data_IF_153904134889
#
_entry.id   IF_153904134889
#
_cell.length_a   1.000
_cell.length_b   1.000
_cell.length_c   1.000
_cell.angle_alpha   90.00
_cell.angle_beta   90.00
_cell.angle_gamma   90.00
#
_symmetry.space_group_name_H-M   'P 1'
#
loop_
_entity.id
_entity.type
_entity.pdbx_description
1 polymer ?
#
# COMPACT_ATOMS: atom_id res chain seq x y z
N UNK A 1 -5.37 -19.85 10.68
CA UNK A 1 -5.27 -18.30 10.68
C UNK A 1 -5.61 -18.44 9.38
N UNK A 2 -6.36 -17.23 8.45
CA UNK A 2 -6.69 -17.34 7.03
C UNK A 2 -5.97 -16.82 6.54
N UNK A 3 -5.64 -16.97 5.35
CA UNK A 3 -4.12 -16.68 5.00
C UNK A 3 -4.29 -15.08 4.42
N UNK A 4 -5.23 -14.63 3.78
CA UNK A 4 -5.64 -13.40 3.47
C UNK A 4 -4.72 -13.27 2.34
N UNK A 5 -5.68 -13.92 1.21
CA UNK A 5 -4.60 -14.13 -0.19
C UNK A 5 -6.29 -13.85 -1.06
N UNK A 6 -5.53 -12.90 -2.22
CA UNK A 6 -6.37 -13.07 -3.30
C UNK A 6 -5.87 -14.30 -4.59
N UNK A 7 -6.08 -15.27 -4.39
CA UNK A 7 -6.02 -16.12 -5.64
C UNK A 7 -6.64 -15.91 -7.27
N UNK A 8 -7.46 -15.55 -7.12
CA UNK A 8 -8.59 -14.81 -8.14
C UNK A 8 -8.92 -13.67 -8.40
N UNK A 9 -9.22 -12.93 -9.65
CA UNK A 9 -10.71 -11.78 -9.99
C UNK A 9 -10.76 -11.86 -11.28
N UNK A 10 -11.69 -11.88 -11.79
CA UNK A 10 -12.68 -11.33 -12.65
C UNK A 10 -13.24 -10.36 -12.66
N UNK A 11 -12.99 -9.71 -13.88
CA UNK A 11 -14.16 -8.36 -14.15
C UNK A 11 -14.43 -8.10 -15.72
N UNK A 12 -16.31 -8.33 -15.71
CA UNK A 12 -16.96 -8.14 -16.69
C UNK A 12 -17.40 -6.84 -17.13
N UNK A 13 -17.46 -6.93 -18.64
CA UNK A 13 -18.04 -5.44 -18.96
C UNK A 13 -17.40 -4.15 -18.43
N UNK A 14 -16.08 -4.31 -18.82
CA UNK A 14 -15.20 -2.91 -18.29
C UNK A 14 -15.29 -2.22 -19.63
N UNK A 15 -15.99 -1.15 -19.82
CA UNK A 15 -16.19 0.26 -20.59
C UNK A 15 -17.04 -0.83 -21.43
N UNK A 16 -18.32 -1.60 -21.10
CA UNK A 16 -18.87 -2.48 -22.50
C UNK A 16 -18.20 -3.02 -23.79
N UNK A 17 -16.76 -2.92 -23.04
CA UNK A 17 -15.89 -3.86 -24.22
C UNK A 17 -15.02 -5.45 -23.79
N UNK A 18 -14.56 -4.89 -22.79
CA UNK A 18 -13.47 -6.05 -21.98
C UNK A 18 -13.75 -6.65 -20.93
N UNK A 19 -13.51 -7.73 -20.69
CA UNK A 19 -13.56 -9.00 -19.73
C UNK A 19 -12.51 -9.16 -19.78
N UNK A 20 -11.87 -9.09 -18.11
CA UNK A 20 -10.12 -9.17 -17.39
C UNK A 20 -10.73 -10.52 -16.49
N UNK A 21 -9.65 -11.30 -16.40
CA UNK A 21 -9.73 -12.41 -15.55
C UNK A 21 -8.25 -13.08 -15.28
N UNK A 22 -7.86 -12.71 -14.18
CA UNK A 22 -6.25 -12.73 -13.69
C UNK A 22 -6.80 -13.98 -12.37
N UNK A 23 -6.19 -15.19 -12.72
CA UNK A 23 -5.68 -16.23 -12.68
C UNK A 23 -4.53 -17.06 -11.47
N UNK A 24 -4.48 -17.61 -10.64
CA UNK A 24 -3.27 -18.28 -10.04
C UNK A 24 -2.00 -16.97 -9.59
N UNK A 25 -2.93 -15.78 -8.89
CA UNK A 25 -2.37 -14.67 -8.08
C UNK A 25 -1.19 -15.46 -7.41
N UNK A 26 0.05 -14.91 -7.18
CA UNK A 26 1.21 -15.53 -6.47
C UNK A 26 0.94 -14.81 -4.94
N UNK A 27 1.07 -15.77 -4.01
CA UNK A 27 0.99 -15.27 -2.46
C UNK A 27 1.97 -14.34 -1.93
N UNK A 28 2.44 -14.16 -2.80
CA UNK A 28 3.57 -12.82 -2.24
C UNK A 28 3.75 -11.44 -3.51
N UNK A 29 4.23 -11.90 -4.64
CA UNK A 29 4.25 -10.42 -5.35
C UNK A 29 3.50 -10.51 -6.50
N UNK A 30 2.62 -9.61 -7.06
CA UNK A 30 1.96 -9.51 -8.61
C UNK A 30 1.94 -8.22 -9.29
N UNK A 31 2.40 -7.52 -10.03
CA UNK A 31 3.03 -6.70 -11.23
C UNK A 31 1.82 -7.18 -12.28
N UNK A 32 1.48 -5.96 -12.54
CA UNK A 32 0.41 -5.76 -13.50
C UNK A 32 0.99 -4.54 -14.29
N UNK A 33 1.50 -4.68 -15.41
CA UNK A 33 2.08 -3.92 -16.45
C UNK A 33 1.12 -3.61 -17.50
N UNK A 34 1.67 -2.76 -18.48
CA UNK A 34 0.70 -2.61 -19.78
C UNK A 34 0.87 -1.27 -20.08
N UNK A 35 0.11 -0.63 -21.50
CA UNK A 35 0.90 0.56 -22.16
C UNK A 35 -0.06 1.34 -21.08
N UNK A 36 -0.08 2.97 -21.31
CA UNK A 36 -0.70 4.19 -20.78
C UNK A 36 -2.13 3.63 -21.40
N UNK A 37 -3.52 4.46 -20.72
CA UNK A 37 -4.99 3.56 -21.12
C UNK A 37 -5.24 2.63 -21.22
N UNK A 38 -4.24 1.42 -20.93
CA UNK A 38 -4.52 0.17 -21.14
C UNK A 38 -5.75 -0.58 -20.03
N UNK A 39 -6.34 0.55 -19.06
CA UNK A 39 -7.10 -0.18 -17.91
C UNK A 39 -6.40 -0.61 -16.85
N UNK A 40 -5.65 -0.58 -16.51
CA UNK A 40 -4.61 -1.03 -15.11
C UNK A 40 -5.45 -0.26 -14.09
N UNK A 41 -5.35 1.71 -13.87
CA UNK A 41 -5.94 2.23 -13.18
C UNK A 41 -7.59 1.54 -12.83
N UNK A 42 -8.38 1.12 -13.46
CA UNK A 42 -9.80 0.92 -13.68
C UNK A 42 -9.95 -0.53 -13.01
N UNK A 43 -9.10 -1.58 -13.71
CA UNK A 43 -8.98 -2.39 -12.59
C UNK A 43 -8.19 -2.31 -11.39
N UNK A 44 -7.37 -1.69 -11.22
CA UNK A 44 -7.26 -1.40 -9.51
C UNK A 44 -8.37 -0.77 -8.63
N UNK A 45 -9.02 0.39 -9.39
CA UNK A 45 -10.17 0.75 -8.40
C UNK A 45 -11.60 0.03 -8.90
N UNK A 46 -11.87 -1.02 -9.77
CA UNK A 46 -12.71 -1.86 -9.32
C UNK A 46 -12.39 -2.70 -8.39
N UNK A 47 -11.18 -3.42 -8.53
CA UNK A 47 -10.69 -4.44 -7.09
C UNK A 47 -10.67 -3.70 -5.86
N UNK A 48 -10.25 -2.36 -5.45
CA UNK A 48 -9.96 -1.18 -4.34
C UNK A 48 -12.08 -1.11 -4.07
N UNK A 49 -13.13 -0.77 -5.02
CA UNK A 49 -14.11 -0.67 -4.87
C UNK A 49 -14.93 -2.53 -3.79
N UNK A 50 -14.43 -3.39 -4.84
CA UNK A 50 -14.96 -4.35 -4.16
C UNK A 50 -14.32 -4.85 -2.79
N UNK A 51 -12.91 -4.65 -2.70
CA UNK A 51 -12.44 -4.85 -1.38
C UNK A 51 -12.96 -3.95 -0.37
N UNK A 52 -13.45 -2.66 -0.49
CA UNK A 52 -13.55 -1.44 0.19
C UNK A 52 -15.28 -2.03 0.70
N UNK A 53 -16.13 -2.72 -0.29
CA UNK A 53 -17.40 -3.04 -0.83
C UNK A 53 -18.20 -1.69 -0.78
N UNK A 54 -17.76 -0.39 -1.59
CA UNK A 54 -18.30 0.36 -2.00
C UNK A 54 -18.89 0.05 -3.83
N UNK A 55 -20.34 -0.30 -3.45
CA UNK A 55 -21.13 -1.03 -4.24
C UNK A 55 -21.23 0.26 -4.78
N UNK A 56 -21.36 1.15 -4.88
CA UNK A 56 -22.02 2.60 -5.48
C UNK A 56 -20.96 2.80 -6.66
N UNK A 57 -19.78 2.86 -6.16
CA UNK A 57 -18.41 2.89 -7.20
C UNK A 57 -18.40 2.16 -8.14
N UNK A 58 -19.13 1.02 -7.57
CA UNK A 58 -18.63 -0.76 -8.65
C UNK A 58 -20.14 -0.49 -9.29
N UNK A 59 -21.17 -0.06 -9.19
CA UNK A 59 -22.05 0.44 -10.43
C UNK A 59 -21.79 1.97 -11.05
N UNK A 60 -20.81 2.44 -11.18
CA UNK A 60 -20.96 3.37 -11.65
C UNK A 60 -20.00 2.94 -13.04
N UNK A 61 -19.17 1.85 -12.81
CA UNK A 61 -18.46 1.06 -13.79
C UNK A 61 -19.11 0.49 -14.47
N UNK A 62 -20.71 0.14 -14.32
CA UNK A 62 -21.33 -0.87 -14.89
C UNK A 62 -20.54 -2.23 -15.18
N UNK A 63 -19.85 -3.16 -14.57
CA UNK A 63 -19.49 -4.22 -14.52
C UNK A 63 -20.18 -4.84 -13.88
N UNK A 64 -19.70 -6.34 -13.94
CA UNK A 64 -19.78 -7.65 -13.09
C UNK A 64 -18.03 -8.00 -12.43
N UNK A 65 -18.26 -8.70 -11.33
CA UNK A 65 -17.31 -8.98 -10.89
C UNK A 65 -16.97 -9.94 -10.16
N UNK A 66 -15.99 -10.94 -10.17
CA UNK A 66 -15.98 -12.29 -8.90
C UNK A 66 -14.54 -11.86 -8.18
N UNK A 67 -14.13 -11.81 -7.08
CA UNK A 67 -13.11 -12.48 -6.46
C UNK A 67 -12.83 -13.59 -5.38
N UNK A 68 -11.93 -14.27 -5.67
CA UNK A 68 -11.51 -15.43 -4.42
C UNK A 68 -10.75 -14.99 -3.46
N UNK A 69 -11.36 -15.05 -2.10
CA UNK A 69 -10.09 -14.53 -1.40
C UNK A 69 -9.87 -15.99 -0.49
N UNK A 70 -8.98 -16.85 -0.01
CA UNK A 70 -8.77 -18.01 0.63
C UNK A 70 -9.95 -18.94 0.49
N UNK A 71 -10.37 -18.92 -0.84
CA UNK A 71 -10.99 -20.39 -1.50
C UNK A 71 -12.68 -19.55 -1.39
N UNK A 72 -13.04 -17.96 -0.95
CA UNK A 72 -13.92 -17.76 -0.79
C UNK A 72 -14.45 -16.79 -1.65
N UNK A 73 -15.57 -17.59 -2.90
CA UNK A 73 -16.29 -16.31 -4.02
C UNK A 73 -16.95 -15.12 -3.33
N UNK A 74 -16.59 -13.92 -3.85
CA UNK A 74 -17.40 -12.85 -3.98
C UNK A 74 -17.49 -12.44 -5.02
N UNK A 75 -19.07 -12.18 -5.32
CA UNK A 75 -19.56 -12.01 -6.42
C UNK A 75 -20.23 -10.97 -6.56
N UNK A 76 -19.86 -9.89 -7.00
CA UNK A 76 -20.27 -8.56 -7.30
C UNK A 76 -21.62 -8.06 -9.01
N UNK A 77 -22.83 -7.88 -8.82
CA UNK A 77 -23.61 -7.48 -9.83
C UNK A 77 -24.31 -6.46 -9.40
N UNK A 78 -24.88 -5.99 -10.11
CA UNK A 78 -25.88 -5.15 -9.98
C UNK A 78 -27.10 -4.70 -9.09
N UNK A 79 -27.38 -6.03 -8.58
CA UNK A 79 -28.21 -6.82 -7.11
C UNK A 79 -27.64 -6.73 -5.89
N UNK A 80 -26.44 -6.71 -5.96
CA UNK A 80 -25.18 -6.86 -4.65
C UNK A 80 -25.56 -6.07 -3.60
N UNK A 81 -25.88 -6.11 -2.73
CA UNK A 81 -25.75 -5.41 -1.28
C UNK A 81 -24.55 -5.15 -0.69
N UNK A 82 -24.03 -4.12 0.19
CA UNK A 82 -22.65 -3.80 0.39
C UNK A 82 -22.34 -4.59 1.74
N UNK A 83 -23.46 -5.24 2.05
CA UNK A 83 -23.78 -6.33 3.54
C UNK A 83 -23.34 -7.88 3.13
N UNK A 84 -23.89 -7.52 2.03
CA UNK A 84 -23.11 -9.35 1.21
C UNK A 84 -21.41 -9.59 0.84
N UNK A 85 -21.32 -8.36 0.19
CA UNK A 85 -19.49 -8.36 0.16
C UNK A 85 -19.22 -7.79 1.47
N UNK A 86 -19.32 -7.32 2.38
CA UNK A 86 -18.82 -7.23 3.45
C UNK A 86 -18.96 -8.27 4.62
N UNK A 87 -19.91 -9.07 4.76
CA UNK A 87 -20.22 -10.27 5.46
C UNK A 87 -19.17 -11.50 4.97
N UNK A 88 -18.64 -11.86 4.02
CA UNK A 88 -17.55 -12.24 3.09
C UNK A 88 -16.15 -11.85 3.12
N UNK A 89 -15.67 -10.81 2.96
CA UNK A 89 -14.81 -10.01 3.82
C UNK A 89 -14.57 -9.80 5.22
N UNK A 90 -15.26 -10.62 5.89
CA UNK A 90 -15.12 -10.52 7.46
C UNK A 90 -13.53 -11.21 7.55
N UNK A 91 -13.23 -10.24 8.18
CA UNK A 91 -11.41 -10.94 8.91
C UNK A 91 -10.51 -10.29 7.97
N UNK A 92 -10.57 -9.92 6.69
CA UNK A 92 -9.84 -9.72 5.66
C UNK A 92 -9.15 -8.45 5.64
N UNK A 93 -7.95 -8.37 5.46
CA UNK A 93 -7.47 -7.32 6.23
C UNK A 93 -6.55 -6.76 4.56
N UNK A 94 -6.82 -5.51 3.58
CA UNK A 94 -6.23 -5.30 2.46
C UNK A 94 -6.25 -3.23 3.09
N UNK A 95 -5.20 -2.91 2.39
CA UNK A 95 -4.53 -1.28 2.18
C UNK A 95 -4.02 -1.65 1.06
N UNK A 96 -4.58 -0.24 0.58
CA UNK A 96 -4.65 0.61 -0.91
C UNK A 96 -3.54 1.93 -0.44
N UNK A 97 -2.61 1.84 -1.13
CA UNK A 97 -1.55 3.03 -1.46
C UNK A 97 -1.96 3.64 -2.51
N UNK A 98 -2.33 5.11 -2.68
CA UNK A 98 -2.68 5.56 -3.99
C UNK A 98 -1.99 7.04 -3.55
N UNK A 99 -0.84 7.60 -3.46
CA UNK A 99 -0.08 8.39 -3.38
C UNK A 99 -0.19 9.88 -3.90
N UNK A 100 -0.36 9.38 -5.05
CA UNK A 100 -0.31 10.93 -5.87
C UNK A 100 -1.93 10.73 -6.16
N UNK A 101 -3.16 10.53 -5.71
CA UNK A 101 -4.75 10.71 -5.96
C UNK A 101 -5.46 10.62 -4.90
N UNK A 102 -4.77 11.13 -3.50
CA UNK A 102 -5.54 11.56 -2.37
C UNK A 102 -6.55 12.85 -2.77
N UNK A 103 -7.64 12.51 -2.67
CA UNK A 103 -8.42 14.07 -2.64
C UNK A 103 -8.37 15.33 -1.68
N UNK A 104 -7.81 16.47 -1.99
CA UNK A 104 -7.80 17.25 -1.19
C UNK A 104 -8.96 17.45 0.06
N UNK A 105 -9.43 16.37 0.67
CA UNK A 105 -10.37 16.81 1.62
C UNK A 105 -10.88 18.09 2.40
N UNK A 106 -9.72 18.98 2.58
CA UNK A 106 -9.64 20.42 2.80
C UNK A 106 -8.85 21.14 2.90
N UNK A 107 -8.75 21.89 1.47
CA UNK A 107 -7.86 23.27 0.85
C UNK A 107 -7.75 24.03 2.50
N UNK A 108 -9.30 24.08 2.64
CA UNK A 108 -9.32 25.38 4.21
C UNK A 108 -8.58 25.02 5.12
N UNK A 109 -8.16 23.76 5.62
CA UNK A 109 -7.58 23.44 7.14
C UNK A 109 -5.61 23.43 6.73
N UNK A 110 -5.37 23.75 5.43
CA UNK A 110 -3.88 23.52 5.09
C UNK A 110 -3.20 24.81 5.28
N UNK A 111 -1.84 24.64 6.04
CA UNK A 111 -1.18 25.81 6.39
C UNK A 111 -0.54 26.00 4.67
N UNK A 112 0.12 27.13 4.86
CA UNK A 112 0.60 27.49 3.34
C UNK A 112 2.26 26.59 2.98
N UNK A 113 2.34 25.59 4.11
CA UNK A 113 3.95 24.56 3.49
C UNK A 113 2.99 23.18 3.57
N UNK A 114 1.80 22.89 3.67
CA UNK A 114 1.35 21.39 3.71
C UNK A 114 1.03 20.49 2.22
N UNK A 115 2.03 19.54 1.51
CA UNK A 115 1.46 19.29 1.31
C UNK A 115 0.49 17.50 1.47
N UNK A 116 0.24 17.54 0.07
CA UNK A 116 -1.02 15.95 0.56
C UNK A 116 -0.05 15.07 0.96
N UNK A 117 0.88 14.38 0.52
CA UNK A 117 2.33 13.59 1.43
C UNK A 117 2.64 13.90 2.62
N UNK A 118 2.64 15.28 2.58
CA UNK A 118 3.03 15.55 4.14
C UNK A 118 1.84 15.42 5.24
N UNK A 119 0.76 15.66 4.86
CA UNK A 119 -0.90 15.73 5.66
C UNK A 119 -0.64 13.93 5.92
N UNK A 120 -0.61 13.60 4.83
CA UNK A 120 -0.34 11.58 5.63
C UNK A 120 0.53 11.28 5.96
N UNK A 121 1.63 11.83 5.84
CA UNK A 121 2.71 11.50 6.65
C UNK A 121 2.55 11.58 8.40
N UNK A 122 2.26 12.83 8.53
CA UNK A 122 1.98 13.76 9.71
C UNK A 122 0.53 12.32 10.48
N UNK A 123 -0.38 12.37 9.47
CA UNK A 123 -1.40 11.23 10.05
C UNK A 123 -0.86 9.80 10.43
N UNK A 124 0.00 9.62 9.69
CA UNK A 124 0.67 8.08 9.93
C UNK A 124 1.25 8.24 11.33
N UNK A 125 2.10 9.28 11.66
CA UNK A 125 3.12 9.03 12.55
C UNK A 125 2.57 9.81 13.59
N UNK A 126 1.44 10.55 13.96
CA UNK A 126 1.03 11.65 15.06
C UNK A 126 -0.32 11.29 15.00
N UNK A 127 -1.17 10.90 14.57
CA UNK A 127 -2.61 10.59 15.00
C UNK A 127 -2.75 9.80 16.08
N UNK A 128 -3.10 10.22 17.23
CA UNK A 128 -3.75 9.44 18.57
C UNK A 128 -4.70 9.20 19.06
N UNK A 129 -5.11 7.91 18.63
CA UNK A 129 -6.83 7.13 19.50
C UNK A 129 -7.77 7.35 18.07
N UNK A 130 -7.06 7.54 16.83
CA UNK A 130 -8.29 7.29 15.75
C UNK A 130 -8.16 5.91 15.11
N UNK A 131 -9.42 5.52 14.17
CA UNK A 131 -9.34 4.02 13.94
C UNK A 131 -8.51 3.66 13.33
N UNK A 132 -7.20 4.31 12.95
CA UNK A 132 -6.25 3.59 11.94
C UNK A 132 -4.75 3.53 13.53
N UNK A 133 -3.76 2.65 13.66
CA UNK A 133 -2.88 2.85 14.79
C UNK A 133 -1.49 3.73 14.13
N UNK A 134 -1.18 4.88 14.79
CA UNK A 134 0.14 5.38 14.06
C UNK A 134 1.16 4.69 14.59
N UNK A 135 2.20 5.37 14.16
CA UNK A 135 3.75 5.16 14.58
C UNK A 135 4.08 5.12 16.22
N UNK A 136 3.06 6.53 16.45
CA UNK A 136 3.28 6.89 18.08
C UNK A 136 2.43 6.11 18.75
N UNK A 137 1.15 5.35 18.35
CA UNK A 137 0.43 4.67 18.80
C UNK A 137 1.10 3.63 19.09
N UNK A 138 1.88 2.96 18.23
CA UNK A 138 2.46 1.75 18.11
C UNK A 138 4.17 1.58 18.87
N UNK A 139 4.58 2.75 19.27
CA UNK A 139 5.35 2.71 19.84
C UNK A 139 4.93 3.04 22.02
N UNK A 140 3.97 3.61 21.66
CA UNK A 140 3.34 4.13 23.07
C UNK A 140 2.99 2.41 23.88
N UNK A 141 2.63 1.57 22.72
CA UNK A 141 2.59 0.01 23.44
C UNK A 141 3.88 -0.20 24.44
N UNK A 142 4.60 -0.27 23.88
CA UNK A 142 5.60 -0.52 24.23
C UNK A 142 6.47 0.09 25.83
N UNK A 143 5.65 1.29 26.04
CA UNK A 143 5.59 1.80 27.38
C UNK A 143 4.78 0.94 28.26
N UNK A 144 3.33 0.82 27.45
CA UNK A 144 2.35 0.41 28.12
C UNK A 144 2.15 -0.84 28.83
N UNK A 145 3.12 -1.99 27.62
CA UNK A 145 2.92 -3.47 28.07
C UNK A 145 4.54 -3.68 27.90
N UNK A 146 5.43 -3.61 29.17
CA UNK A 146 6.69 -3.91 29.43
C UNK A 146 7.40 -5.34 28.98
N UNK A 147 6.33 -6.44 29.01
CA UNK A 147 6.75 -7.60 28.41
C UNK A 147 6.77 -7.70 26.82
N UNK A 148 6.19 -6.55 26.60
CA UNK A 148 6.21 -6.70 24.75
C UNK A 148 7.08 -5.81 24.36
N UNK A 149 7.96 -4.55 25.12
CA UNK A 149 8.43 -3.73 24.59
C UNK A 149 9.50 -4.35 23.90
N UNK A 150 10.35 -6.03 24.39
CA UNK A 150 11.78 -5.82 23.57
C UNK A 150 11.27 -6.35 22.28
N UNK A 151 10.38 -7.03 22.02
CA UNK A 151 9.73 -7.38 20.64
C UNK A 151 9.40 -5.74 19.99
N UNK A 152 8.89 -5.02 20.25
CA UNK A 152 8.32 -3.53 19.85
C UNK A 152 9.40 -3.06 19.23
N UNK A 153 10.54 -2.73 20.34
CA UNK A 153 11.60 -1.78 20.27
C UNK A 153 12.72 -2.94 18.65
N UNK A 154 12.83 -4.12 19.43
CA UNK A 154 13.20 -4.66 17.96
C UNK A 154 12.59 -4.36 16.56
N UNK A 155 11.71 -4.70 16.19
CA UNK A 155 10.45 -4.57 14.88
C UNK A 155 10.97 -2.90 14.71
N UNK A 156 10.82 -1.93 15.78
CA UNK A 156 11.23 -0.56 15.51
C UNK A 156 12.53 -0.13 15.01
N UNK A 157 13.62 -0.92 15.38
CA UNK A 157 14.98 -0.89 14.83
C UNK A 157 15.23 -1.75 13.57
N UNK A 158 14.55 -2.80 13.18
CA UNK A 158 14.32 -3.36 12.10
C UNK A 158 13.86 -2.17 10.63
N UNK A 159 12.55 -1.33 11.16
CA UNK A 159 12.05 -0.93 10.33
C UNK A 159 13.03 0.29 10.23
N UNK A 160 13.90 0.74 11.53
CA UNK A 160 14.71 2.07 11.04
C UNK A 160 16.28 1.38 10.03
N UNK A 161 16.65 0.45 10.40
CA UNK A 161 17.42 -0.14 9.68
C UNK A 161 17.03 -0.32 7.93
N UNK A 162 16.11 -0.75 7.68
CA UNK A 162 15.50 -0.50 6.14
C UNK A 162 15.49 0.53 5.55
N UNK A 163 14.65 1.78 6.39
CA UNK A 163 14.69 2.89 6.00
C UNK A 163 15.93 3.76 5.64
N UNK A 164 16.80 3.28 6.53
CA UNK A 164 18.53 4.02 6.59
C UNK A 164 19.01 3.06 5.55
N UNK A 165 18.93 2.38 5.36
CA UNK A 165 19.21 1.31 3.89
C UNK A 165 19.10 2.17 2.38
N UNK A 166 17.79 1.95 2.06
CA UNK A 166 17.11 2.87 1.16
C UNK A 166 17.49 4.41 1.14
N UNK A 167 18.03 5.40 1.89
CA UNK A 167 17.98 6.46 2.61
C UNK A 167 19.52 6.33 2.32
N UNK A 168 20.61 5.56 2.55
CA UNK A 168 21.87 5.57 2.48
C UNK A 168 22.48 6.73 1.12
N UNK A 169 21.61 6.35 0.02
CA UNK A 169 22.11 7.24 -1.06
C UNK A 169 22.07 9.03 -1.07
N UNK A 170 21.38 9.00 -0.42
CA UNK A 170 20.77 10.79 0.11
C UNK A 170 21.55 11.00 1.30
N UNK A 171 22.54 10.31 1.98
CA UNK A 171 23.19 10.40 3.63
C UNK A 171 21.78 10.37 4.37
N UNK A 172 21.22 10.50 4.47
CA UNK A 172 19.81 10.82 5.41
C UNK A 172 19.92 9.41 6.47
N UNK A 173 19.51 9.46 7.65
CA UNK A 173 19.54 8.27 8.85
C UNK A 173 18.11 8.81 9.16
N UNK A 174 17.27 8.06 9.74
CA UNK A 174 15.77 8.06 10.59
C UNK A 174 16.27 7.86 11.99
N UNK A 175 15.64 8.41 12.94
CA UNK A 175 15.68 8.59 14.32
C UNK A 175 14.69 9.24 15.34
N UNK A 176 14.31 8.92 16.38
CA UNK A 176 13.29 9.99 17.30
C UNK A 176 14.44 10.56 17.59
N UNK A 177 13.72 12.00 17.65
CA UNK A 177 14.19 13.35 18.66
C UNK A 177 14.36 12.73 20.39
N UNK A 178 14.97 12.85 20.99
CA UNK A 178 15.37 12.19 22.56
C UNK A 178 14.29 13.41 23.27
N UNK A 179 14.34 15.10 22.88
CA UNK A 179 13.65 16.23 23.36
C UNK A 179 12.40 16.26 22.98
N UNK A 180 11.91 16.13 21.46
CA UNK A 180 10.86 16.45 21.02
C UNK A 180 9.72 15.29 21.07
N UNK A 181 10.78 14.21 21.08
CA UNK A 181 9.84 12.90 20.18
C UNK A 181 9.08 12.49 19.29
N UNK A 182 9.37 13.44 18.12
CA UNK A 182 9.32 13.59 17.39
C UNK A 182 10.22 12.74 15.80
N UNK A 183 9.83 12.23 14.67
CA UNK A 183 10.25 11.44 13.81
C UNK A 183 11.62 12.40 13.51
N UNK A 184 12.58 12.64 13.13
CA UNK A 184 13.51 13.43 12.52
C UNK A 184 14.33 12.47 11.65
N UNK A 185 15.10 12.68 10.52
CA UNK A 185 16.40 12.75 9.75
C UNK A 185 17.58 13.08 10.24
N UNK A 186 18.57 13.02 10.31
CA UNK A 186 20.22 13.55 10.28
C UNK A 186 20.48 13.10 9.04
N UNK A 187 21.17 14.34 8.44
CA UNK A 187 22.16 14.57 7.52
C UNK A 187 23.60 15.11 8.04
N UNK A 188 24.60 14.32 8.41
CA UNK A 188 25.80 14.54 9.65
C UNK A 188 24.98 15.08 10.62
N UNK A 189 25.60 16.27 10.37
CA UNK A 189 25.58 17.43 11.75
C UNK A 189 23.80 17.85 11.76
N UNK A 190 23.02 18.05 10.59
CA UNK A 190 21.82 18.58 10.63
C UNK A 190 20.66 17.73 10.84
N UNK A 191 19.70 18.70 11.22
CA UNK A 191 18.53 17.85 11.88
C UNK A 191 17.39 18.50 10.49
N UNK A 192 16.83 17.16 9.77
CA UNK A 192 15.59 17.31 9.16
C UNK A 192 14.42 16.46 9.40
N UNK A 193 13.34 17.74 9.63
CA UNK A 193 12.12 17.67 9.46
C UNK A 193 11.64 16.77 8.17
N UNK A 194 10.47 15.76 8.63
CA UNK A 194 9.22 15.81 7.95
C UNK A 194 9.48 16.12 6.59
N UNK A 195 8.58 17.59 6.58
CA UNK A 195 8.46 18.71 5.69
C UNK A 195 9.60 18.72 4.60
N UNK A 196 11.06 19.19 5.24
CA UNK A 196 11.80 19.26 4.28
C UNK A 196 12.41 18.11 3.58
N UNK A 197 11.60 17.23 3.10
CA UNK A 197 11.85 15.71 2.66
C UNK A 197 11.29 15.92 1.62
N UNK A 198 12.00 15.35 0.50
CA UNK A 198 11.93 15.16 -1.51
C UNK A 198 10.16 14.59 -1.40
N UNK A 199 9.46 14.67 -1.95
CA UNK A 199 8.00 14.16 -2.28
C UNK A 199 8.44 12.46 -2.93
N UNK A 200 9.78 12.38 -3.12
CA UNK A 200 9.87 10.68 -3.18
C UNK A 200 10.30 9.47 -2.31
N UNK A 201 11.04 10.53 -1.30
CA UNK A 201 11.29 10.30 0.49
C UNK A 201 9.96 10.05 0.86
N UNK A 202 9.45 11.31 0.92
CA UNK A 202 8.09 11.29 1.19
C UNK A 202 7.01 9.79 1.44
N UNK A 203 7.16 9.84 -0.10
CA UNK A 203 6.43 8.92 -0.93
C UNK A 203 7.20 7.44 -0.40
N UNK A 204 8.03 7.26 -0.26
CA UNK A 204 8.80 6.06 0.17
C UNK A 204 8.74 5.52 1.65
N UNK A 205 8.89 6.38 2.72
CA UNK A 205 8.29 6.54 3.87
C UNK A 205 7.02 6.61 4.23
N UNK A 206 6.28 6.82 3.64
CA UNK A 206 4.49 6.65 3.44
C UNK A 206 4.25 4.77 3.47
N UNK A 207 5.01 4.52 2.34
CA UNK A 207 4.88 2.83 1.92
C UNK A 207 5.18 2.16 3.06
N UNK A 208 6.50 2.67 3.42
CA UNK A 208 7.51 1.65 4.75
C UNK A 208 6.68 1.55 6.32
N UNK A 209 5.92 3.18 6.29
CA UNK A 209 5.32 2.95 7.69
C UNK A 209 4.52 2.62 7.78
N UNK A 210 3.49 2.20 6.62
CA UNK A 210 2.00 1.60 6.20
C UNK A 210 2.50 0.21 6.58
N UNK A 211 3.04 -0.54 6.21
CA UNK A 211 3.83 -2.11 5.97
C UNK A 211 4.05 -2.04 7.00
N UNK A 212 5.13 -1.23 7.93
CA UNK A 212 5.36 -1.56 9.36
C UNK A 212 4.31 -1.75 10.47
N UNK A 213 3.00 -0.49 10.19
CA UNK A 213 2.10 -0.66 10.78
C UNK A 213 1.02 -1.68 11.22
N UNK A 214 0.93 -3.13 9.74
CA UNK A 214 0.36 -4.32 9.97
C UNK A 214 0.83 -5.07 10.50
N UNK A 215 1.82 -5.11 11.70
CA UNK A 215 2.04 -5.55 13.04
C UNK A 215 1.85 -7.17 12.37
N UNK A 216 3.20 -7.25 11.56
CA UNK A 216 2.97 -8.80 10.28
C UNK A 216 1.89 -10.10 10.49
N UNK A 217 0.50 -8.96 10.44
CA UNK A 217 -0.27 -9.40 10.39
C UNK A 217 -0.48 -9.89 8.78
N UNK A 218 -1.74 -10.85 8.08
CA UNK A 218 -1.79 -10.83 6.78
C UNK A 218 -2.38 -9.69 6.09
N UNK A 219 -1.71 -9.46 5.04
CA UNK A 219 -2.59 -7.73 4.32
C UNK A 219 -2.37 -8.33 2.96
N UNK A 220 -3.63 -8.36 2.59
CA UNK A 220 -3.52 -7.55 1.02
C UNK A 220 -2.97 -5.83 0.73
N UNK A 221 -1.86 -5.19 0.34
CA UNK A 221 -0.93 -4.38 -0.35
C UNK A 221 -1.82 -4.34 -1.71
N UNK A 222 -2.61 -3.46 -2.06
CA UNK A 222 -2.69 -2.99 -3.54
C UNK A 222 -1.89 -1.57 -3.82
N UNK A 223 -0.85 -1.35 -4.78
CA UNK A 223 -0.80 0.17 -4.74
C UNK A 223 -0.97 0.46 -6.47
N UNK A 224 -0.85 1.29 -6.70
CA UNK A 224 -1.35 2.17 -8.27
C UNK A 224 -0.35 2.27 -8.74
N UNK A 225 0.64 1.70 -9.64
CA UNK A 225 2.07 2.90 -9.87
C UNK A 225 2.74 3.59 -8.47
N UNK A 226 3.06 2.77 -7.41
CA UNK A 226 3.53 3.49 -6.85
C UNK A 226 5.08 4.22 -6.83
N UNK A 227 5.67 3.49 -8.31
CA UNK A 227 7.21 4.04 -8.49
C UNK A 227 7.50 5.84 -9.27
N UNK A 228 5.91 6.62 -9.53
CA UNK A 228 5.93 7.78 -10.10
C UNK A 228 7.03 8.92 -9.79
N UNK A 229 7.21 8.65 -8.30
CA UNK A 229 8.54 9.51 -7.88
C UNK A 229 9.20 9.35 -7.50
N UNK A 230 9.68 7.80 -6.63
CA UNK A 230 11.12 7.25 -6.15
C UNK A 230 11.97 6.59 -7.56
N UNK A 231 13.14 6.76 -6.92
CA UNK A 231 14.58 6.95 -7.39
C UNK A 231 14.53 5.73 -7.87
N UNK A 232 14.87 5.22 -8.99
CA UNK A 232 15.24 3.79 -9.88
C UNK A 232 15.72 2.72 -8.75
N UNK A 233 16.98 3.33 -8.02
CA UNK A 233 17.64 2.33 -6.90
C UNK A 233 16.22 1.55 -5.79
N UNK A 234 15.37 2.90 -5.64
CA UNK A 234 14.00 2.56 -4.67
C UNK A 234 12.96 1.67 -5.31
N UNK A 235 12.64 1.96 -6.70
CA UNK A 235 12.19 1.19 -7.74
C UNK A 235 12.25 -0.65 -7.35
N UNK A 236 13.59 -0.51 -7.66
CA UNK A 236 14.26 -2.19 -7.67
C UNK A 236 14.13 -2.92 -5.96
N UNK A 237 14.14 -1.91 -5.17
CA UNK A 237 14.33 -2.97 -3.60
C UNK A 237 12.55 -2.41 -2.78
N UNK A 238 11.67 -2.18 -3.63
CA UNK A 238 10.61 -1.68 -2.96
C UNK A 238 10.12 -3.04 -2.49
N UNK A 239 9.48 -4.22 -3.41
CA UNK A 239 8.83 -5.13 -3.17
C UNK A 239 9.41 -6.15 -2.26
N UNK A 240 11.23 -6.44 -2.28
CA UNK A 240 11.91 -6.70 -1.38
C UNK A 240 12.11 -6.13 -0.37
N UNK A 241 11.98 -4.93 0.20
CA UNK A 241 11.67 -4.51 1.84
C UNK A 241 10.11 -4.10 2.51
N UNK A 242 9.62 -4.71 1.21
CA UNK A 242 8.02 -4.90 2.10
C UNK A 242 7.85 -6.17 2.86
N UNK A 243 8.66 -7.02 1.45
CA UNK A 243 8.24 -8.80 2.09
C UNK A 243 9.37 -8.66 3.25
N UNK A 244 10.36 -7.92 3.30
CA UNK A 244 11.43 -8.35 4.64
C UNK A 244 10.85 -7.62 6.17
N UNK A 245 9.93 -6.51 5.72
CA UNK A 245 8.87 -5.77 6.80
C UNK A 245 7.81 -6.55 7.47
N UNK A 246 7.37 -7.45 6.33
CA UNK A 246 5.61 -8.16 6.52
C UNK A 246 5.90 -9.16 5.73
N UNK A 247 6.54 -10.33 5.45
CA UNK A 247 6.39 -12.02 4.97
C UNK A 247 5.22 -11.84 4.89
N UNK A 248 4.06 -11.72 5.72
CA UNK A 248 2.67 -12.01 5.18
C UNK A 248 1.76 -11.52 4.02
N UNK A 249 2.17 -9.95 3.40
CA UNK A 249 1.62 -9.07 3.08
C UNK A 249 1.68 -9.95 1.78
N UNK A 250 1.01 -9.80 0.58
CA UNK A 250 0.61 -10.22 -0.76
C UNK A 250 0.26 -8.60 -1.38
N UNK A 251 1.51 -8.36 -2.41
CA UNK A 251 1.73 -7.29 -3.06
C UNK A 251 1.06 -7.70 -4.26
N UNK A 252 -0.04 -6.49 -4.73
CA UNK A 252 -0.37 -6.56 -6.01
C UNK A 252 -0.16 -4.86 -6.70
N UNK A 253 0.49 -5.21 -7.75
CA UNK A 253 0.99 -3.54 -7.72
C UNK A 253 0.59 -3.30 -9.37
N UNK A 254 0.35 -2.36 -9.88
CA UNK A 254 0.92 -1.85 -11.01
C UNK A 254 2.09 -0.88 -11.50
N UNK A 255 2.57 -1.37 -12.84
CA UNK A 255 3.82 -0.80 -12.87
C UNK A 255 3.70 -0.08 -14.43
N UNK A 256 4.33 1.01 -14.77
CA UNK A 256 4.72 1.57 -16.26
C UNK A 256 6.67 1.32 -16.27
N UNK A 257 7.26 1.26 -14.91
CA UNK A 257 8.61 1.15 -15.01
C UNK A 257 9.01 -0.07 -16.08
N UNK A 258 9.70 -0.55 -16.95
CA UNK A 258 10.36 -1.45 -17.83
C UNK A 258 11.68 -1.85 -16.87
N UNK A 259 12.01 -1.48 -15.95
CA UNK A 259 13.21 -1.10 -14.92
C UNK A 259 12.86 -2.77 -14.07
N UNK A 260 11.80 -3.06 -13.86
CA UNK A 260 11.21 -4.57 -13.38
C UNK A 260 11.60 -5.54 -13.72
N UNK A 261 11.87 -5.81 -15.17
CA UNK A 261 12.27 -6.89 -16.09
C UNK A 261 13.56 -7.27 -15.81
N UNK A 262 14.54 -6.12 -15.23
CA UNK A 262 15.71 -6.77 -15.26
C UNK A 262 16.20 -7.62 -14.10
N UNK A 263 15.31 -7.34 -12.73
CA UNK A 263 15.83 -7.53 -11.65
C UNK A 263 15.13 -8.85 -11.37
N UNK A 264 14.62 -9.88 -12.19
CA UNK A 264 14.16 -11.17 -11.26
C UNK A 264 12.98 -11.06 -10.77
N UNK A 265 12.04 -10.00 -11.13
CA UNK A 265 10.61 -9.57 -11.25
C UNK A 265 9.72 -10.53 -12.42
N UNK A 266 10.74 -11.07 -13.34
CA UNK A 266 9.82 -11.65 -14.42
C UNK A 266 8.92 -12.37 -14.61
N UNK A 267 8.90 -13.36 -13.31
CA UNK A 267 7.86 -14.25 -13.20
C UNK A 267 6.82 -14.16 -12.32
N UNK A 268 6.94 -12.70 -12.28
CA UNK A 268 5.41 -12.14 -11.39
C UNK A 268 4.86 -10.84 -12.15
N UNK A 269 5.57 -10.93 -13.29
CA UNK A 269 5.26 -9.86 -14.16
C UNK A 269 3.95 -10.44 -14.62
N UNK A 270 2.88 -9.94 -15.17
CA UNK A 270 1.44 -10.07 -16.29
C UNK A 270 0.99 -8.95 -16.74
N UNK A 271 1.10 -8.79 -18.27
CA UNK A 271 0.46 -7.72 -19.30
C UNK A 271 -0.87 -7.87 -18.64
N UNK A 272 -1.59 -6.45 -18.59
CA UNK A 272 -3.02 -6.14 -18.65
C UNK A 272 -3.70 -6.85 -19.65
N UNK A 273 -3.02 -6.82 -20.81
CA UNK A 273 -3.19 -7.40 -22.33
C UNK A 273 -3.73 -8.93 -22.20
N UNK A 274 -3.00 -9.82 -21.70
CA UNK A 274 -3.13 -10.98 -21.41
C UNK A 274 -4.22 -11.56 -20.72
N UNK A 275 -4.70 -10.68 -19.64
CA UNK A 275 -5.86 -10.69 -18.76
C UNK A 275 -7.46 -10.77 -19.80
N UNK A 276 -7.25 -9.94 -20.91
CA UNK A 276 -8.22 -10.12 -21.43
C UNK A 276 -8.96 -11.48 -22.19
N UNK A 277 -10.24 -11.72 -22.00
CA UNK A 277 -11.09 -13.35 -22.15
C UNK A 277 -12.15 -12.27 -22.85
N UNK A 278 -12.84 -13.61 -23.99
CA UNK A 278 -13.44 -13.18 -24.70
C UNK A 278 -15.13 -13.50 -24.28
#
# INVERSE_FOLDING_TARGET
MKANKIQKIEIRNVWGKYNFRWENLNPDVNILTGINGSGKTTFFNVMDALLSADVKRLRNYNIEAEIIIDDIAILYNRQTTPNEIKQKLSGFNYMKISTFDVPLKDRRKMGKEDSPLLSELKEIVYSVGENNASFSDYRLKATNFPEQAEEINTRIRHFYDTVNHLFAGTGKTIEIDPMTNQLIFKDGKETIHLHKLSSGEKQLLIILLRVFLMDGQPYVLLMDEPEISLHIEWQYRLFEEIQKLNPCCQIITSTHSPSLFGDGWGDKLVFIEDLIVQ
#
